data_IF_194955363604
#
_entry.id   IF_194955363604
#
_cell.length_a   1.000
_cell.length_b   1.000
_cell.length_c   1.000
_cell.angle_alpha   90.00
_cell.angle_beta   90.00
_cell.angle_gamma   90.00
#
_symmetry.space_group_name_H-M   'P 1'
#
loop_
_entity.id
_entity.type
_entity.pdbx_description
1 polymer ?
#
# COMPACT_ATOMS: atom_id res chain seq x y z
N UNK A 1 -3.70 -11.87 15.61
CA UNK A 1 -3.80 -10.30 15.53
C UNK A 1 -3.21 -10.02 14.07
N UNK A 2 -4.17 -8.81 13.55
CA UNK A 2 -4.40 -8.09 12.04
C UNK A 2 -3.03 -7.27 12.24
N UNK A 3 -1.45 -6.80 11.63
CA UNK A 3 -0.74 -6.02 11.81
C UNK A 3 -0.82 -5.47 10.38
N UNK A 4 -0.69 -4.07 10.42
CA UNK A 4 -0.54 -3.16 9.33
C UNK A 4 1.26 -3.11 9.62
N UNK A 5 2.32 -3.40 9.18
CA UNK A 5 3.26 -3.09 8.95
C UNK A 5 4.08 -2.35 7.74
N UNK A 6 4.68 -1.26 8.05
CA UNK A 6 5.25 -0.13 6.93
C UNK A 6 6.42 -0.84 5.97
N UNK A 7 7.08 -1.00 5.36
CA UNK A 7 7.91 -1.33 4.96
C UNK A 7 8.26 -0.02 3.59
N UNK A 8 9.53 -0.52 3.66
CA UNK A 8 10.80 1.09 2.80
C UNK A 8 10.07 1.15 1.77
N UNK A 9 10.37 1.96 0.97
CA UNK A 9 9.95 2.18 -0.41
C UNK A 9 11.07 1.60 -1.36
N UNK A 10 10.45 0.72 -2.53
CA UNK A 10 11.10 0.08 -3.55
C UNK A 10 11.48 0.70 -4.27
N UNK A 11 11.45 2.39 -4.94
CA UNK A 11 11.41 2.83 -6.23
C UNK A 11 11.23 4.43 -6.01
N UNK A 12 11.40 5.14 -7.06
CA UNK A 12 11.76 6.54 -6.98
C UNK A 12 9.96 7.27 -6.80
N UNK A 13 8.98 6.19 -7.87
CA UNK A 13 7.88 6.76 -8.00
C UNK A 13 7.07 6.22 -6.38
N UNK A 14 7.54 6.10 -5.79
CA UNK A 14 6.53 4.91 -4.04
C UNK A 14 6.60 6.55 -3.59
N UNK A 15 5.37 6.72 -3.20
CA UNK A 15 5.05 8.00 -1.77
C UNK A 15 5.46 7.89 -1.14
N UNK A 16 5.63 6.76 -0.10
CA UNK A 16 5.97 6.55 1.14
C UNK A 16 6.35 5.21 1.31
N UNK A 17 6.53 4.29 0.53
CA UNK A 17 7.13 2.84 0.52
C UNK A 17 5.82 1.96 0.58
N UNK A 18 5.43 0.43 0.86
CA UNK A 18 4.09 -0.47 0.83
C UNK A 18 3.67 -0.53 2.51
N UNK A 19 2.44 -1.54 2.29
CA UNK A 19 2.17 -1.41 3.75
C UNK A 19 1.82 -2.84 3.81
N UNK A 20 2.14 -4.12 4.43
CA UNK A 20 2.18 -5.20 4.69
C UNK A 20 0.81 -5.92 5.28
N UNK A 21 -0.23 -5.76 5.17
CA UNK A 21 -1.35 -6.03 5.96
C UNK A 21 -1.45 -7.67 6.23
N UNK A 22 -0.64 -8.24 7.46
CA UNK A 22 -1.02 -9.61 8.27
C UNK A 22 -1.76 -9.47 8.65
N UNK A 23 -2.51 -11.01 8.83
CA UNK A 23 -3.20 -11.62 9.65
C UNK A 23 -3.96 -13.39 9.35
N UNK A 24 -4.47 -13.70 10.41
CA UNK A 24 -4.87 -15.30 9.94
C UNK A 24 -5.79 -15.06 8.39
N UNK A 25 -5.35 -16.19 7.72
CA UNK A 25 -5.68 -16.13 6.25
C UNK A 25 -5.77 -14.99 5.25
N UNK A 26 -5.03 -13.59 6.06
CA UNK A 26 -4.67 -11.97 4.95
C UNK A 26 -3.29 -11.87 4.93
N UNK A 27 -2.80 -11.77 3.52
CA UNK A 27 -1.32 -11.36 3.60
C UNK A 27 -1.33 -10.60 1.95
N UNK A 28 -1.72 -9.55 2.72
CA UNK A 28 -1.29 -7.95 1.30
C UNK A 28 -0.63 -7.23 1.35
N UNK A 29 -0.02 -6.97 0.27
CA UNK A 29 0.92 -5.67 0.23
C UNK A 29 -0.09 -4.73 -0.49
N UNK A 30 0.12 -3.17 0.06
CA UNK A 30 -0.46 -1.70 -0.34
C UNK A 30 0.61 -1.51 -1.02
N UNK A 31 0.73 -0.67 -2.06
CA UNK A 31 1.76 0.10 -2.63
C UNK A 31 0.99 1.27 -3.05
N UNK A 32 1.03 2.11 -2.64
CA UNK A 32 1.25 3.96 -3.65
C UNK A 32 2.29 4.68 -4.40
N UNK A 33 1.66 4.62 -5.34
CA UNK A 33 2.40 5.12 -6.56
C UNK A 33 2.42 6.79 -7.21
N UNK A 34 2.92 7.34 -7.53
CA UNK A 34 3.18 8.60 -7.87
C UNK A 34 2.99 8.42 -9.42
N UNK A 35 2.01 9.08 -10.00
CA UNK A 35 1.91 9.21 -11.51
C UNK A 35 2.06 10.15 -12.22
N UNK A 36 2.87 10.02 -12.97
CA UNK A 36 3.03 11.47 -14.19
C UNK A 36 1.80 11.99 -14.67
N UNK A 37 0.55 11.39 -14.71
CA UNK A 37 -0.96 11.66 -15.30
C UNK A 37 -1.79 12.22 -14.30
N UNK A 38 -1.56 13.68 -14.55
CA UNK A 38 -2.81 14.33 -14.46
C UNK A 38 -3.17 14.89 -12.77
N UNK A 39 -1.70 14.73 -11.78
CA UNK A 39 -2.27 14.88 -10.00
C UNK A 39 -2.73 13.62 -9.61
N UNK A 40 -2.74 12.18 -10.10
CA UNK A 40 -3.74 11.28 -9.96
C UNK A 40 -2.91 10.30 -9.14
N UNK A 41 -2.34 9.60 -8.27
CA UNK A 41 -1.53 8.84 -7.54
C UNK A 41 -2.66 6.98 -7.82
N UNK A 42 -1.89 5.65 -7.61
CA UNK A 42 -2.34 4.80 -7.98
C UNK A 42 -1.77 3.67 -6.68
N UNK A 43 -2.78 3.31 -6.35
CA UNK A 43 -3.04 1.93 -5.26
C UNK A 43 -3.13 1.01 -5.81
N UNK A 44 -1.86 0.02 -5.08
CA UNK A 44 -1.95 -1.31 -5.99
C UNK A 44 -2.00 -2.10 -4.57
N UNK A 45 -2.91 -3.11 -4.56
CA UNK A 45 -2.98 -4.55 -3.63
C UNK A 45 -2.01 -5.43 -4.33
N UNK A 46 -1.83 -5.88 -3.42
CA UNK A 46 -1.19 -7.30 -3.86
C UNK A 46 -1.47 -7.88 -2.89
N UNK A 47 -1.93 -9.32 -3.40
CA UNK A 47 -2.15 -11.00 -2.61
C UNK A 47 -1.54 -12.76 -3.42
N UNK A 48 -1.41 -13.00 -2.31
CA UNK A 48 -0.87 -14.83 -2.41
C UNK A 48 -2.12 -15.22 -2.84
N UNK A 49 -2.14 -15.84 -4.15
CA UNK A 49 -3.37 -16.54 -4.67
C UNK A 49 -3.41 -18.09 -4.19
N UNK A 50 -2.50 -18.91 -3.40
CA UNK A 50 -1.40 -19.87 -3.07
C UNK A 50 -1.33 -20.25 -4.34
N UNK A 51 -0.52 -19.94 -5.32
CA UNK A 51 0.27 -20.29 -6.43
C UNK A 51 1.76 -19.03 -6.26
N UNK A 52 1.05 -17.86 -6.51
CA UNK A 52 2.16 -16.69 -6.93
C UNK A 52 0.83 -15.01 -6.51
N UNK A 53 2.41 -14.27 -6.02
CA UNK A 53 1.76 -12.50 -6.21
C UNK A 53 0.79 -12.02 -6.90
N UNK A 54 -0.12 -12.00 -6.76
CA UNK A 54 -1.10 -11.07 -7.65
C UNK A 54 -1.50 -9.75 -7.87
N UNK A 55 -1.75 -9.10 -8.17
CA UNK A 55 -1.79 -7.49 -7.97
C UNK A 55 -3.15 -7.55 -8.62
N UNK A 56 -4.30 -6.61 -7.64
CA UNK A 56 -5.39 -6.33 -8.37
C UNK A 56 -5.63 -5.44 -9.50
N UNK A 57 -6.81 -4.85 -10.00
CA UNK A 57 -6.79 -4.09 -10.31
C UNK A 57 -6.62 -2.69 -9.92
N UNK A 58 -5.71 -1.57 -10.18
CA UNK A 58 -5.39 -0.06 -9.34
C UNK A 58 -6.37 0.51 -9.07
N UNK A 59 -6.69 1.02 -7.94
CA UNK A 59 -7.02 2.34 -7.35
C UNK A 59 -6.67 3.14 -8.10
N UNK A 60 -7.32 3.95 -9.05
CA UNK A 60 -6.94 5.57 -8.76
C UNK A 60 -7.89 6.99 -8.06
N UNK A 61 -6.67 7.54 -7.32
CA UNK A 61 -7.50 8.57 -6.64
C UNK A 61 -6.17 9.79 -6.72
N UNK A 62 -6.91 10.75 -6.42
CA UNK A 62 -5.65 12.25 -6.06
C UNK A 62 -4.74 11.79 -5.58
N UNK A 63 -3.50 12.19 -5.61
CA UNK A 63 -2.57 12.54 -4.83
C UNK A 63 -2.53 12.88 -3.76
N UNK A 64 -3.26 14.15 -3.58
CA UNK A 64 -3.22 14.31 -1.88
C UNK A 64 -3.97 13.71 -0.82
N UNK A 65 -5.16 12.69 -1.21
CA UNK A 65 -5.68 11.69 -1.04
C UNK A 65 -4.82 10.68 -0.39
N UNK A 66 -4.07 10.23 -1.57
CA UNK A 66 -2.99 8.86 -1.11
C UNK A 66 -2.00 9.34 -0.08
N UNK A 67 -1.68 10.70 -0.82
CA UNK A 67 -0.98 11.00 0.63
C UNK A 67 -1.44 10.85 2.40
N UNK A 68 -2.66 11.49 2.18
CA UNK A 68 -3.21 11.25 3.48
C UNK A 68 -3.09 9.92 3.86
N UNK A 69 -3.64 8.96 3.42
CA UNK A 69 -3.80 7.55 3.75
C UNK A 69 -2.80 6.83 3.68
N UNK A 70 -1.76 7.04 3.15
CA UNK A 70 0.00 6.85 3.42
C UNK A 70 0.12 7.14 5.00
N UNK A 71 -0.21 8.30 5.50
CA UNK A 71 0.11 8.98 6.37
C UNK A 71 -0.41 7.80 8.06
N UNK A 72 -1.65 8.15 7.66
CA UNK A 72 -2.68 7.30 8.08
C UNK A 72 -2.37 5.82 8.27
N UNK A 73 -1.87 5.17 7.64
CA UNK A 73 -1.51 3.86 7.53
C UNK A 73 -0.02 3.70 8.08
N UNK A 74 0.94 4.60 8.12
CA UNK A 74 1.75 4.52 8.75
C UNK A 74 1.36 4.42 9.79
N UNK A 75 1.01 5.55 10.86
CA UNK A 75 0.27 5.71 12.16
C UNK A 75 -0.05 4.73 12.83
N UNK A 76 -1.09 4.14 11.74
CA UNK A 76 -1.62 2.67 12.54
C UNK A 76 -0.76 1.68 12.68
N UNK A 77 -0.03 1.49 11.91
CA UNK A 77 1.30 0.42 11.54
C UNK A 77 2.28 0.86 13.10
N UNK A 78 2.72 1.96 13.35
CA UNK A 78 3.28 2.33 14.69
C UNK A 78 2.69 2.48 16.48
N UNK A 79 1.31 1.73 15.78
CA UNK A 79 0.08 1.72 17.17
C UNK A 79 0.45 0.06 17.03
N UNK A 80 0.51 -0.92 15.97
CA UNK A 80 0.17 -1.95 16.15
C UNK A 80 1.43 -3.44 15.94
N UNK A 81 2.52 -2.07 16.43
CA UNK A 81 4.11 -2.81 17.00
C UNK A 81 3.96 -2.08 17.87
#
# INVERSE_FOLDING_TARGET
MTVIVDIEKKGVREISGGFKVSGKKVNLWVRIYDTEFGKKARITVSFYDGARWVNTPPIWLNKSLCEELSVRLRRISEKLT
#
